data_IF_876959623489
#
_entry.id   IF_876959623489
#
_cell.length_a   1.000
_cell.length_b   1.000
_cell.length_c   1.000
_cell.angle_alpha   90.00
_cell.angle_beta   90.00
_cell.angle_gamma   90.00
#
_symmetry.space_group_name_H-M   'P 1'
#
loop_
_entity.id
_entity.type
_entity.pdbx_description
1 polymer ?
#
# COMPACT_ATOMS: atom_id res chain seq x y z
N UNK A 1 -14.26 -20.24 3.88
CA UNK A 1 -14.02 -18.40 3.54
C UNK A 1 -12.55 -18.29 3.43
N UNK A 2 -11.84 -18.82 2.37
CA UNK A 2 -10.48 -18.65 2.23
C UNK A 2 -10.18 -17.30 1.57
N UNK A 3 -9.54 -16.66 2.14
CA UNK A 3 -8.80 -15.51 2.07
C UNK A 3 -7.51 -15.66 1.44
N UNK A 4 -7.29 -15.54 0.48
CA UNK A 4 -6.27 -15.80 -0.59
C UNK A 4 -5.27 -14.63 -0.30
N UNK A 5 -4.62 -14.49 0.49
CA UNK A 5 -3.32 -13.14 0.69
C UNK A 5 -2.27 -13.38 -0.92
N UNK A 6 -2.05 -12.55 -1.82
CA UNK A 6 -1.94 -12.75 -3.17
C UNK A 6 -0.58 -13.18 -3.16
N UNK A 7 0.18 -13.54 -2.16
CA UNK A 7 1.97 -13.54 -2.22
C UNK A 7 2.11 -14.52 -1.00
N UNK A 8 1.44 -15.97 -0.57
CA UNK A 8 1.37 -16.83 -0.05
C UNK A 8 2.13 -18.00 -1.07
N UNK A 9 3.09 -19.00 -0.60
CA UNK A 9 4.19 -18.57 -0.05
C UNK A 9 4.66 -16.88 -0.58
N UNK A 10 5.64 -16.51 0.57
CA UNK A 10 6.65 -15.07 0.32
C UNK A 10 8.11 -15.53 -0.33
N UNK A 11 7.81 -15.29 -1.82
CA UNK A 11 8.59 -15.72 -2.34
C UNK A 11 10.01 -14.75 -2.41
N UNK A 12 11.31 -15.44 -2.09
CA UNK A 12 12.53 -14.63 -2.08
C UNK A 12 13.00 -14.05 -3.08
N UNK A 13 13.92 -13.04 -3.65
CA UNK A 13 14.38 -12.26 -4.54
C UNK A 13 15.53 -13.71 -5.52
N UNK A 14 16.04 -14.52 -4.54
CA UNK A 14 16.58 -15.49 -5.48
C UNK A 14 15.57 -16.27 -5.96
N UNK A 15 13.91 -16.96 -5.51
CA UNK A 15 13.81 -17.77 -5.94
C UNK A 15 13.15 -17.49 -7.50
N UNK A 16 13.07 -16.04 -7.49
CA UNK A 16 12.49 -15.48 -8.73
C UNK A 16 13.43 -16.42 -10.14
N UNK A 17 14.22 -16.57 -10.21
CA UNK A 17 15.67 -17.14 -11.29
C UNK A 17 15.26 -16.58 -12.33
N UNK A 18 14.51 -15.20 -12.71
CA UNK A 18 14.34 -14.25 -13.49
C UNK A 18 15.45 -13.95 -14.39
N UNK A 19 16.87 -14.11 -14.78
CA UNK A 19 18.29 -13.87 -15.15
C UNK A 19 17.86 -13.76 -16.41
N UNK A 20 17.31 -14.73 -17.19
CA UNK A 20 16.47 -14.39 -18.54
C UNK A 20 15.23 -13.47 -19.10
N UNK A 21 14.70 -12.96 -17.96
CA UNK A 21 13.26 -12.40 -18.02
C UNK A 21 12.33 -12.77 -17.06
N UNK A 22 11.49 -11.83 -16.61
CA UNK A 22 10.39 -11.80 -15.86
C UNK A 22 9.64 -13.24 -15.60
N UNK A 23 10.00 -13.64 -14.64
CA UNK A 23 9.79 -15.23 -14.13
C UNK A 23 8.53 -15.40 -12.78
N UNK A 24 7.56 -14.56 -13.26
CA UNK A 24 6.76 -13.65 -12.17
C UNK A 24 6.13 -14.84 -11.51
N UNK A 25 6.31 -15.15 -9.64
CA UNK A 25 5.58 -16.62 -9.47
C UNK A 25 4.39 -16.41 -8.67
N UNK A 26 3.45 -15.60 -8.59
CA UNK A 26 2.12 -15.28 -7.81
C UNK A 26 1.11 -15.62 -8.60
N UNK A 27 1.26 -16.59 -9.86
CA UNK A 27 -0.05 -16.97 -10.50
C UNK A 27 -0.59 -16.13 -10.63
N UNK A 28 -0.64 -14.59 -10.41
CA UNK A 28 -2.03 -13.73 -11.04
C UNK A 28 -1.52 -13.57 -12.58
N UNK A 29 -2.89 -13.45 -13.37
CA UNK A 29 -2.80 -13.40 -14.76
C UNK A 29 -2.85 -11.45 -14.49
N UNK A 30 -2.39 -11.04 -16.23
CA UNK A 30 -2.38 -9.64 -16.31
C UNK A 30 -3.31 -8.56 -15.84
N UNK A 31 -4.88 -9.54 -16.13
CA UNK A 31 -5.72 -8.86 -15.69
C UNK A 31 -6.17 -8.48 -14.46
N UNK A 32 -5.70 -9.72 -13.71
CA UNK A 32 -5.89 -9.66 -11.93
C UNK A 32 -4.58 -8.68 -11.21
N UNK A 33 -3.50 -8.81 -11.98
CA UNK A 33 -2.37 -7.54 -11.68
C UNK A 33 -3.13 -5.87 -11.89
N UNK A 34 -3.71 -6.14 -13.10
CA UNK A 34 -4.18 -4.41 -13.49
C UNK A 34 -5.20 -4.18 -12.04
N UNK A 35 -6.16 -5.68 -11.99
CA UNK A 35 -7.64 -5.48 -10.82
C UNK A 35 -7.19 -4.54 -9.82
N UNK A 36 -6.27 -5.61 -8.99
CA UNK A 36 -5.77 -5.06 -7.99
C UNK A 36 -4.99 -3.94 -7.70
N UNK A 37 -3.77 -3.35 -8.95
CA UNK A 37 -3.24 -2.09 -9.05
C UNK A 37 -4.64 -1.20 -9.08
N UNK A 38 -5.48 -0.90 -10.31
CA UNK A 38 -6.50 -0.12 -9.73
C UNK A 38 -7.34 -0.02 -8.78
N UNK A 39 -7.47 -1.15 -8.02
CA UNK A 39 -8.28 -0.80 -6.53
C UNK A 39 -7.35 -0.46 -5.98
N UNK A 40 -6.52 -0.19 -5.83
CA UNK A 40 -5.28 0.14 -4.44
C UNK A 40 -5.40 1.55 -5.22
N UNK A 41 -5.14 2.14 -6.25
CA UNK A 41 -5.34 3.42 -6.74
C UNK A 41 -6.25 3.97 -6.59
N UNK A 42 -7.81 3.35 -7.14
CA UNK A 42 -8.77 3.99 -6.27
C UNK A 42 -9.38 4.32 -5.11
N UNK A 43 -9.18 2.94 -4.22
CA UNK A 43 -8.75 3.65 -3.08
C UNK A 43 -8.00 4.28 -1.80
N UNK A 44 -6.90 4.36 -2.47
CA UNK A 44 -5.96 5.97 -1.94
C UNK A 44 -6.42 7.23 -2.54
N UNK A 45 -6.98 6.86 -3.90
CA UNK A 45 -7.43 8.53 -4.19
C UNK A 45 -8.71 8.98 -2.89
N UNK A 46 -9.76 8.07 -3.26
CA UNK A 46 -10.89 7.86 -2.29
C UNK A 46 -10.63 8.56 -0.61
N UNK A 47 -9.62 7.40 0.09
CA UNK A 47 -9.04 8.59 1.46
C UNK A 47 -8.07 9.77 1.34
N UNK A 48 -7.57 9.63 0.05
CA UNK A 48 -6.50 11.28 0.06
C UNK A 48 -7.67 12.03 -0.74
N UNK A 49 -8.51 12.39 -0.77
CA UNK A 49 -9.28 13.10 -2.16
C UNK A 49 -10.71 12.98 -1.18
N UNK A 50 -11.07 12.76 -0.21
CA UNK A 50 -12.26 12.42 0.90
C UNK A 50 -12.31 14.15 0.87
N UNK A 51 -13.77 14.21 0.90
CA UNK A 51 -14.05 15.45 1.02
C UNK A 51 -13.74 17.02 2.64
N UNK A 52 -13.95 15.96 3.67
CA UNK A 52 -13.90 16.49 4.97
C UNK A 52 -12.11 16.27 5.53
N UNK A 53 -11.85 15.80 4.70
CA UNK A 53 -9.83 15.47 5.32
C UNK A 53 -9.24 14.34 4.46
N UNK A 54 -8.15 14.63 4.57
CA UNK A 54 -7.36 13.53 3.79
C UNK A 54 -7.08 12.66 4.63
N UNK A 55 -7.24 11.02 4.52
CA UNK A 55 -7.30 10.32 5.61
C UNK A 55 -5.83 9.73 4.70
N UNK A 56 -4.96 9.07 5.83
CA UNK A 56 -3.54 8.33 5.25
C UNK A 56 -4.03 6.88 5.65
N UNK A 57 -3.94 5.87 5.31
CA UNK A 57 -4.40 4.36 5.72
C UNK A 57 -3.02 3.93 6.40
N UNK A 58 -1.14 4.36 6.11
CA UNK A 58 -0.71 4.40 7.19
C UNK A 58 -0.19 2.84 7.03
N UNK A 59 -0.61 1.68 5.92
CA UNK A 59 -0.25 0.21 5.95
C UNK A 59 -0.16 -0.54 4.64
N UNK A 60 -0.38 0.79 3.73
CA UNK A 60 -0.32 -0.11 2.40
C UNK A 60 0.72 -1.36 1.74
N UNK A 61 -0.05 -2.50 1.92
CA UNK A 61 0.69 -3.75 1.74
C UNK A 61 -0.37 -4.59 0.72
N UNK A 62 0.41 -5.73 0.17
CA UNK A 62 -0.77 -6.58 -0.87
C UNK A 62 -1.24 -7.64 0.40
N UNK A 63 -1.03 -7.88 1.65
CA UNK A 63 -1.94 -8.80 2.41
C UNK A 63 -3.24 -7.58 3.04
N UNK A 64 -3.02 -6.32 2.91
CA UNK A 64 -4.21 -5.28 3.36
C UNK A 64 -5.27 -5.33 1.64
N UNK A 65 -5.10 -6.14 0.89
CA UNK A 65 -6.51 -6.48 0.07
C UNK A 65 -7.00 -7.35 -0.03
N UNK A 66 -8.43 -7.54 0.54
CA UNK A 66 -8.90 -8.90 0.56
C UNK A 66 -10.10 -8.94 -1.22
N UNK A 67 -9.92 -10.47 -1.55
CA UNK A 67 -10.66 -10.83 -2.81
C UNK A 67 -12.15 -11.15 -2.00
N UNK A 68 -13.01 -11.04 -2.46
CA UNK A 68 -14.56 -11.53 -2.33
C UNK A 68 -14.93 -12.55 -2.89
N UNK A 69 -16.08 -13.76 -2.62
CA UNK A 69 -16.07 -14.88 -3.24
C UNK A 69 -16.68 -14.64 -4.83
N UNK A 70 -16.91 -13.08 -5.16
CA UNK A 70 -17.80 -12.68 -6.07
C UNK A 70 -16.33 -12.28 -6.95
N UNK A 71 -14.97 -12.19 -6.63
CA UNK A 71 -13.66 -12.22 -7.75
C UNK A 71 -13.41 -10.34 -7.49
N UNK A 72 -14.49 -9.57 -6.85
CA UNK A 72 -14.08 -8.42 -5.95
C UNK A 72 -12.45 -7.77 -5.32
N UNK A 73 -11.58 -7.13 -5.78
CA UNK A 73 -10.72 -6.34 -4.67
C UNK A 73 -11.27 -5.75 -3.35
N UNK A 74 -10.83 -5.55 -2.41
CA UNK A 74 -11.51 -4.34 -1.40
C UNK A 74 -10.07 -4.27 -0.81
N UNK A 75 -9.78 -3.06 -0.30
CA UNK A 75 -9.15 -2.15 0.64
C UNK A 75 -9.45 -2.73 2.03
N UNK A 76 -8.79 -2.75 3.15
CA UNK A 76 -9.02 -3.40 4.55
C UNK A 76 -8.02 -3.29 5.24
N UNK A 77 -8.07 -3.37 6.63
CA UNK A 77 -7.20 -3.07 8.22
C UNK A 77 -6.63 -1.31 7.74
N UNK A 78 -7.67 -0.50 8.39
CA UNK A 78 -7.75 0.39 8.74
C UNK A 78 -6.99 1.33 10.51
N UNK A 79 -6.36 0.14 10.70
CA UNK A 79 -6.16 0.10 12.23
C UNK A 79 -5.04 0.98 13.01
N UNK A 80 -4.18 1.55 11.76
CA UNK A 80 -3.26 2.41 11.25
C UNK A 80 -3.45 4.04 10.61
N UNK A 81 -4.70 4.04 10.20
CA UNK A 81 -5.63 4.91 9.26
C UNK A 81 -5.71 6.03 10.13
N UNK A 82 -5.12 7.16 9.64
CA UNK A 82 -5.25 8.67 10.52
C UNK A 82 -5.62 9.98 9.34
N UNK A 83 -7.26 10.56 9.61
CA UNK A 83 -7.47 11.89 9.19
C UNK A 83 -6.38 12.88 9.94
N UNK A 84 -5.84 13.47 8.53
CA UNK A 84 -5.38 14.56 8.87
C UNK A 84 -5.78 15.81 9.23
N UNK A 85 -5.32 16.34 10.41
CA UNK A 85 -6.09 17.34 11.27
C UNK A 85 -5.19 18.52 10.48
N UNK A 86 -6.62 19.92 10.01
CA UNK A 86 -6.11 21.02 9.59
C UNK A 86 -5.88 22.03 10.41
N UNK A 87 -5.02 23.16 10.01
CA UNK A 87 -4.95 23.97 10.48
C UNK A 87 -5.40 24.92 9.97
N UNK A 88 -5.66 25.93 10.68
CA UNK A 88 -6.75 26.94 10.08
C UNK A 88 -5.71 28.63 10.01
N UNK A 89 -4.84 28.53 10.73
CA UNK A 89 -4.16 29.48 10.62
C UNK A 89 -3.31 29.66 9.44
N UNK A 90 -2.06 28.21 9.49
CA UNK A 90 -1.26 28.07 8.25
C UNK A 90 -1.89 27.93 6.77
N UNK A 91 -3.61 27.36 6.83
CA UNK A 91 -4.34 26.74 6.09
C UNK A 91 -3.64 25.34 4.82
N UNK A 92 -3.38 24.73 5.46
CA UNK A 92 -2.27 23.32 5.23
C UNK A 92 -2.62 22.43 6.39
N UNK A 93 -2.41 21.07 6.08
CA UNK A 93 -2.68 19.86 6.57
C UNK A 93 -1.67 19.86 7.91
N UNK A 94 -2.15 19.50 9.04
CA UNK A 94 -0.81 18.88 10.29
C UNK A 94 -0.21 17.78 9.31
N UNK A 95 1.06 17.85 9.26
CA UNK A 95 2.04 16.87 9.20
C UNK A 95 1.89 16.03 10.78
N UNK A 96 1.81 14.44 10.91
CA UNK A 96 2.17 13.67 11.86
C UNK A 96 3.19 12.51 11.74
N UNK A 97 3.53 12.34 13.33
CA UNK A 97 4.39 11.49 13.56
C UNK A 97 3.85 9.64 13.94
N UNK A 98 4.27 8.97 13.20
CA UNK A 98 3.71 7.48 13.61
C UNK A 98 4.85 6.84 14.17
N UNK A 99 4.52 6.06 15.25
CA UNK A 99 4.72 5.54 16.41
C UNK A 99 5.17 3.67 16.00
N UNK A 100 6.04 3.78 16.49
CA UNK A 100 6.96 2.16 15.65
C UNK A 100 7.46 2.28 14.40
N UNK A 101 8.64 2.11 13.86
CA UNK A 101 8.75 1.99 12.61
C UNK A 101 8.91 0.29 12.34
N UNK A 102 8.36 -0.07 11.34
CA UNK A 102 8.77 -1.50 10.78
C UNK A 102 7.59 -2.12 9.60
N UNK A 103 8.16 -2.71 8.49
CA UNK A 103 8.04 -2.88 7.53
C UNK A 103 8.82 -2.90 6.18
N UNK A 104 8.24 -3.71 5.29
CA UNK A 104 9.33 -4.14 4.52
C UNK A 104 8.75 -2.70 2.67
N UNK A 105 7.63 -2.31 2.82
CA UNK A 105 7.31 -1.11 1.54
C UNK A 105 7.31 0.10 2.52
N UNK A 106 7.49 0.52 3.79
CA UNK A 106 7.58 1.70 4.46
C UNK A 106 8.63 2.94 3.45
N UNK A 107 7.82 4.37 3.66
CA UNK A 107 8.83 5.08 3.06
C UNK A 107 9.79 5.93 3.52
N UNK A 108 10.50 6.00 2.58
CA UNK A 108 12.15 6.65 3.73
C UNK A 108 11.91 7.54 4.28
N UNK A 109 11.23 8.69 4.35
CA UNK A 109 11.08 9.69 5.55
C UNK A 109 10.28 9.25 6.70
N UNK A 110 9.78 8.17 6.42
CA UNK A 110 9.56 7.26 7.73
C UNK A 110 10.19 7.01 8.93
N UNK A 111 11.66 6.53 8.37
CA UNK A 111 12.45 6.52 9.48
C UNK A 111 14.20 7.70 9.47
N UNK A 112 13.20 8.82 9.24
CA UNK A 112 14.27 10.15 9.48
C UNK A 112 14.27 10.49 11.02
N UNK A 113 15.54 11.66 11.66
CA UNK A 113 15.55 11.92 13.04
C UNK A 113 16.10 13.68 12.58
N UNK A 114 15.20 14.27 12.94
CA UNK A 114 14.03 14.27 13.59
C UNK A 114 13.28 13.65 12.83
N UNK A 115 12.10 12.61 13.05
CA UNK A 115 11.09 11.80 12.08
C UNK A 115 10.49 13.01 11.44
N UNK A 116 10.71 12.69 10.41
CA UNK A 116 9.83 13.33 8.89
C UNK A 116 8.65 14.14 9.24
N UNK A 117 7.67 14.96 8.69
CA UNK A 117 7.03 15.51 8.62
C UNK A 117 5.56 14.59 7.60
N UNK A 118 5.25 13.94 8.39
CA UNK A 118 4.71 12.45 7.20
C UNK A 118 3.22 13.35 7.29
N UNK A 119 2.89 12.57 6.14
CA UNK A 119 1.59 12.74 5.37
C UNK A 119 1.02 11.50 4.28
N UNK A 120 0.16 12.06 3.31
CA UNK A 120 -0.68 10.89 2.22
C UNK A 120 0.31 10.08 1.31
N UNK A 121 1.14 11.18 1.25
CA UNK A 121 2.57 10.47 0.37
C UNK A 121 2.96 9.40 0.45
N UNK A 122 3.18 8.52 1.64
CA UNK A 122 3.89 7.41 2.22
C UNK A 122 3.00 6.35 2.01
N UNK A 123 1.67 6.53 2.14
CA UNK A 123 0.62 5.90 1.06
C UNK A 123 1.26 5.22 -0.81
N UNK A 124 1.53 6.39 -1.22
CA UNK A 124 1.87 6.27 -2.70
C UNK A 124 2.98 5.59 -2.64
N UNK A 125 4.12 6.01 -1.66
CA UNK A 125 5.23 5.40 -1.88
C UNK A 125 5.41 3.44 -1.95
N UNK A 126 4.42 3.66 -0.63
CA UNK A 126 4.30 2.15 -0.53
C UNK A 126 3.51 1.38 -1.21
N UNK A 127 2.30 1.87 -2.25
CA UNK A 127 1.50 1.75 -3.37
C UNK A 127 2.28 1.47 -4.45
N UNK A 128 3.65 1.63 -4.58
CA UNK A 128 4.57 1.65 -5.72
C UNK A 128 5.49 0.44 -5.08
N UNK A 129 6.07 -0.01 -3.97
CA UNK A 129 6.32 -0.77 -3.47
C UNK A 129 5.58 -2.57 -4.16
N UNK A 130 4.33 -1.82 -3.56
CA UNK A 130 3.19 -3.04 -3.80
C UNK A 130 3.13 -3.27 -5.26
N UNK A 131 2.97 -2.59 -5.87
CA UNK A 131 3.02 -2.26 -7.67
C UNK A 131 4.48 -3.40 -8.14
N UNK A 132 5.13 -3.37 -7.53
CA UNK A 132 6.53 -3.81 -7.67
C UNK A 132 6.65 -5.45 -7.35
N UNK A 133 5.56 -5.63 -6.23
CA UNK A 133 5.94 -6.84 -5.72
C UNK A 133 4.29 -7.33 -6.91
N UNK A 134 3.69 -7.38 -6.88
CA UNK A 134 2.43 -7.19 -8.16
C UNK A 134 3.14 -8.24 -9.25
N UNK A 135 3.81 -7.21 -10.06
CA UNK A 135 4.90 -7.42 -11.10
C UNK A 135 5.46 -8.21 -11.16
N UNK A 136 6.28 -8.40 -10.32
CA UNK A 136 7.66 -9.81 -10.53
C UNK A 136 7.09 -10.94 -9.48
N UNK A 137 6.29 -10.70 -8.43
CA UNK A 137 5.67 -12.01 -7.81
C UNK A 137 6.24 -12.06 -6.35
N UNK A 138 7.21 -10.87 -5.82
CA UNK A 138 7.84 -10.88 -4.64
C UNK A 138 7.07 -10.65 -3.64
#
# INVERSE_FOLDING_TARGET
MDYVVPTNPVIKAEELHDEDGVDNKNGMSPAEKLDLALTAAEGLAELHGFEDGVIVHDDIDLGQFLRTPSGQVKLNDFNRAKPMLWDPEEQKYCKYYNGGIGGKVRAPEEYTDPPGVLNEKMDIFAMGNMFYGILTGL
#
